data_IF_028144873795
#
_entry.id   IF_028144873795
#
_cell.length_a   1.000
_cell.length_b   1.000
_cell.length_c   1.000
_cell.angle_alpha   90.00
_cell.angle_beta   90.00
_cell.angle_gamma   90.00
#
_symmetry.space_group_name_H-M   'P 1'
#
loop_
_entity.id
_entity.type
_entity.pdbx_description
1 polymer ?
#
# COMPACT_ATOMS: atom_id res chain seq x y z
N UNK A 1 3.87 41.48 20.92
CA UNK A 1 5.59 40.01 20.95
C UNK A 1 4.87 39.09 21.39
N UNK A 2 4.45 37.75 20.72
CA UNK A 2 3.81 36.55 20.82
C UNK A 2 4.96 35.53 21.15
N UNK A 3 4.95 35.19 22.52
CA UNK A 3 5.65 33.97 23.11
C UNK A 3 5.94 32.47 21.80
N UNK A 4 6.96 32.72 21.19
CA UNK A 4 7.12 31.32 20.47
C UNK A 4 7.53 30.18 21.36
N UNK A 5 6.06 29.60 21.84
CA UNK A 5 6.38 28.44 22.11
C UNK A 5 7.14 27.81 21.48
N UNK A 6 8.17 27.03 21.99
CA UNK A 6 9.00 25.96 21.88
C UNK A 6 7.88 24.64 22.16
N UNK A 7 7.10 24.58 21.00
CA UNK A 7 6.37 23.13 20.85
C UNK A 7 7.44 22.26 20.49
N UNK A 8 7.89 21.42 21.25
CA UNK A 8 8.08 19.86 21.58
C UNK A 8 7.46 19.10 20.36
N UNK A 9 8.29 19.14 19.36
CA UNK A 9 7.43 18.44 18.11
C UNK A 9 7.35 16.85 18.01
N UNK A 10 6.18 16.61 18.86
CA UNK A 10 6.09 15.42 18.88
C UNK A 10 4.72 14.88 18.13
N UNK A 11 4.14 15.82 17.17
CA UNK A 11 2.99 15.40 16.44
C UNK A 11 3.15 16.31 15.00
N UNK A 12 2.49 15.73 14.18
CA UNK A 12 2.36 16.18 12.75
C UNK A 12 1.06 16.47 12.43
N UNK A 13 1.23 17.57 11.08
CA UNK A 13 0.25 18.10 11.41
C UNK A 13 -0.82 17.88 9.70
N UNK A 14 -1.06 17.10 9.46
CA UNK A 14 -1.96 16.50 7.95
C UNK A 14 -2.99 17.66 7.50
N UNK A 15 -2.98 18.76 6.39
CA UNK A 15 -3.76 19.59 6.26
C UNK A 15 -5.28 18.51 5.88
N UNK A 16 -6.15 18.98 5.55
CA UNK A 16 -7.50 18.91 5.15
C UNK A 16 -7.54 18.48 4.35
N UNK A 17 -6.93 19.27 3.35
CA UNK A 17 -6.78 19.22 1.63
C UNK A 17 -5.93 17.77 1.36
N UNK A 18 -5.08 17.14 2.10
CA UNK A 18 -4.03 15.94 1.78
C UNK A 18 -4.82 14.75 1.36
N UNK A 19 -5.99 14.64 2.41
CA UNK A 19 -6.71 14.22 2.62
C UNK A 19 -7.71 13.14 1.36
N UNK A 20 -8.24 13.89 0.60
CA UNK A 20 -9.23 13.64 0.03
C UNK A 20 -8.44 13.65 -1.91
N UNK A 21 -6.26 13.32 -1.85
CA UNK A 21 -5.67 12.97 -2.79
C UNK A 21 -5.66 11.56 -2.86
N UNK A 22 -6.09 10.96 -2.53
CA UNK A 22 -6.41 9.44 -2.37
C UNK A 22 -4.92 8.79 -1.86
N UNK A 23 -4.38 9.40 -1.43
CA UNK A 23 -2.78 9.15 -0.75
C UNK A 23 -3.06 7.46 0.30
N UNK A 24 -2.56 6.63 0.34
CA UNK A 24 -2.51 5.64 1.48
C UNK A 24 -1.90 6.20 3.12
N UNK A 25 -2.71 5.72 4.08
CA UNK A 25 -2.47 6.15 4.77
C UNK A 25 -0.80 6.32 5.29
N UNK A 26 0.12 5.98 5.10
CA UNK A 26 1.39 6.12 5.11
C UNK A 26 2.35 7.25 4.31
N UNK A 27 1.48 7.31 3.25
CA UNK A 27 1.84 8.31 2.39
C UNK A 27 1.75 10.02 2.94
N UNK A 28 0.04 9.84 3.69
CA UNK A 28 -0.43 10.70 4.32
C UNK A 28 0.70 11.30 5.74
N UNK A 29 1.17 10.20 6.23
CA UNK A 29 1.71 10.75 7.78
C UNK A 29 3.00 11.41 7.04
N UNK A 30 4.07 10.29 6.12
CA UNK A 30 4.80 11.14 5.18
C UNK A 30 4.95 12.66 4.45
N UNK A 31 3.54 13.01 4.11
CA UNK A 31 3.75 13.96 3.72
C UNK A 31 3.42 14.80 4.97
N UNK A 32 2.42 14.87 5.67
CA UNK A 32 2.26 15.90 7.11
C UNK A 32 3.65 15.93 7.50
N UNK A 33 4.59 14.97 8.09
CA UNK A 33 5.49 15.24 8.61
C UNK A 33 6.81 16.22 7.55
N UNK A 34 6.73 16.16 6.70
CA UNK A 34 7.31 16.64 5.56
C UNK A 34 6.90 17.88 5.59
N UNK A 35 4.78 17.94 5.91
CA UNK A 35 4.69 19.56 5.73
C UNK A 35 4.83 20.25 7.07
N UNK A 36 4.91 19.87 7.71
CA UNK A 36 4.89 20.06 9.30
C UNK A 36 6.48 20.65 9.87
N UNK A 37 7.62 20.11 9.32
CA UNK A 37 8.89 20.19 9.30
C UNK A 37 9.03 21.42 8.23
N UNK A 38 8.88 21.54 6.74
CA UNK A 38 9.31 22.56 5.71
C UNK A 38 8.11 24.00 6.01
N UNK A 39 7.15 23.66 6.76
CA UNK A 39 6.10 24.82 7.08
C UNK A 39 6.70 26.08 8.00
N UNK A 40 6.39 26.93 8.13
CA UNK A 40 7.03 28.41 8.18
C UNK A 40 7.31 28.86 9.64
N UNK A 41 7.69 27.48 10.61
CA UNK A 41 7.69 27.40 11.53
C UNK A 41 9.35 27.10 11.86
N UNK A 42 9.83 26.21 10.85
CA UNK A 42 10.96 25.59 10.76
C UNK A 42 12.02 26.59 10.17
N UNK A 43 12.94 27.08 11.06
CA UNK A 43 14.04 28.20 11.09
C UNK A 43 14.22 28.43 9.29
N UNK A 44 14.12 26.89 8.67
CA UNK A 44 15.34 26.53 7.30
C UNK A 44 13.77 26.08 6.33
N UNK A 45 12.60 26.29 6.63
CA UNK A 45 11.34 25.65 5.43
C UNK A 45 11.54 24.23 4.98
N UNK A 46 12.49 23.95 5.25
CA UNK A 46 12.47 22.20 5.08
C UNK A 46 12.73 20.67 6.12
N UNK A 47 12.15 19.62 5.66
CA UNK A 47 12.44 19.46 6.97
C UNK A 47 13.66 17.74 6.64
N UNK A 48 14.34 17.88 7.65
CA UNK A 48 15.60 17.56 7.01
C UNK A 48 15.79 15.80 7.98
N UNK A 49 14.80 15.29 7.39
CA UNK A 49 14.42 13.89 8.38
C UNK A 49 15.47 12.61 7.60
N UNK A 50 16.06 11.81 8.07
CA UNK A 50 16.49 10.69 6.84
C UNK A 50 15.53 9.95 6.94
N UNK A 51 15.73 9.04 5.99
CA UNK A 51 14.24 7.98 5.61
C UNK A 51 14.20 6.49 7.03
N UNK A 52 15.63 6.79 7.81
CA UNK A 52 15.88 6.02 8.91
C UNK A 52 14.60 6.47 10.41
N UNK A 53 14.61 7.99 10.13
CA UNK A 53 14.15 8.89 11.17
C UNK A 53 12.94 8.69 10.82
N UNK A 54 12.17 8.56 9.58
CA UNK A 54 10.69 8.42 8.85
C UNK A 54 10.14 6.61 9.74
N UNK A 55 10.88 6.09 9.24
CA UNK A 55 11.02 4.79 9.39
C UNK A 55 10.36 4.30 10.77
N UNK A 56 11.12 5.00 11.60
CA UNK A 56 11.30 4.76 13.44
C UNK A 56 9.92 5.57 13.48
N UNK A 57 9.99 6.71 13.18
CA UNK A 57 8.37 7.60 14.08
C UNK A 57 6.85 7.03 13.50
N UNK A 58 7.35 6.35 12.14
CA UNK A 58 6.21 5.43 11.72
C UNK A 58 6.01 3.93 11.58
N UNK A 59 7.20 3.54 12.43
CA UNK A 59 7.42 2.06 12.28
C UNK A 59 6.89 1.52 10.72
N UNK A 60 7.20 1.92 10.05
CA UNK A 60 7.70 1.43 8.56
C UNK A 60 8.90 1.33 7.90
N UNK A 61 9.36 0.54 7.01
CA UNK A 61 10.67 0.40 6.85
C UNK A 61 11.27 1.67 6.02
N UNK A 62 12.15 2.00 6.08
CA UNK A 62 12.83 2.33 4.78
C UNK A 62 12.39 2.66 3.94
N UNK A 63 12.44 2.12 2.74
CA UNK A 63 11.58 1.33 1.41
C UNK A 63 10.52 1.62 1.32
N UNK A 64 9.57 1.68 2.21
CA UNK A 64 8.28 1.98 2.40
C UNK A 64 8.06 3.67 2.33
N UNK A 65 8.92 4.38 3.51
CA UNK A 65 9.42 5.69 3.10
C UNK A 65 9.86 6.19 1.68
N UNK A 66 10.83 5.65 1.27
CA UNK A 66 11.09 5.38 0.00
C UNK A 66 10.41 5.59 -0.96
N UNK A 67 9.26 4.90 -1.25
CA UNK A 67 8.26 4.76 -1.92
C UNK A 67 7.28 5.94 -1.86
N UNK A 68 7.08 5.92 -0.75
CA UNK A 68 6.06 7.24 -0.39
C UNK A 68 6.42 8.48 -1.31
N UNK A 69 7.64 8.81 -0.43
CA UNK A 69 8.08 9.79 -0.89
C UNK A 69 8.50 9.98 -2.27
N UNK A 70 8.73 8.80 -2.97
CA UNK A 70 8.59 8.59 -4.91
C UNK A 70 7.20 9.09 -5.40
N UNK A 71 6.09 8.70 -4.91
CA UNK A 71 4.73 8.93 -5.15
C UNK A 71 4.65 10.44 -5.18
N UNK A 72 4.86 10.86 -3.74
CA UNK A 72 4.79 12.20 -3.37
C UNK A 72 5.52 13.12 -4.15
N UNK A 73 6.35 12.96 -4.83
CA UNK A 73 7.38 14.00 -5.68
C UNK A 73 6.63 13.50 -7.23
N UNK A 74 5.95 12.43 -7.68
CA UNK A 74 5.95 12.60 -9.04
C UNK A 74 4.26 13.44 -8.79
N UNK A 75 3.51 13.17 -7.88
CA UNK A 75 2.53 13.73 -7.85
C UNK A 75 3.05 15.58 -7.45
N UNK A 76 4.42 15.80 -7.82
CA UNK A 76 4.24 17.48 -7.23
C UNK A 76 4.53 18.00 -5.90
N UNK A 77 4.04 17.44 -5.04
CA UNK A 77 3.97 17.58 -3.61
C UNK A 77 5.15 17.98 -2.75
N UNK A 78 5.75 17.20 -3.02
CA UNK A 78 7.56 17.33 -2.47
C UNK A 78 8.72 17.78 -3.24
N UNK A 79 8.86 18.70 -3.15
CA UNK A 79 10.98 19.17 -3.65
C UNK A 79 11.78 18.26 -2.83
N UNK A 80 12.90 17.90 -3.68
CA UNK A 80 14.27 17.31 -2.51
C UNK A 80 15.07 17.83 -3.23
N UNK A 81 15.85 18.62 -2.28
CA UNK A 81 16.97 19.71 -2.21
C UNK A 81 18.36 18.27 -2.20
N UNK A 82 18.94 18.25 -3.18
CA UNK A 82 19.98 17.28 -3.08
C UNK A 82 21.55 18.10 -3.57
N UNK A 83 21.08 19.55 -2.69
CA UNK A 83 22.52 20.07 -2.85
C UNK A 83 23.62 19.81 -1.75
N UNK A 84 22.98 18.95 -0.55
CA UNK A 84 23.93 18.02 0.77
C UNK A 84 23.74 17.15 0.67
N UNK A 85 25.28 16.64 0.62
CA UNK A 85 25.27 14.78 0.48
C UNK A 85 25.46 13.84 1.85
N UNK A 86 24.93 14.78 2.77
CA UNK A 86 24.88 14.07 4.17
C UNK A 86 23.00 13.68 4.47
N UNK A 87 22.17 14.57 4.17
CA UNK A 87 21.37 14.43 4.61
C UNK A 87 19.86 15.35 3.61
N UNK A 88 19.04 14.11 2.99
CA UNK A 88 18.04 14.85 2.04
C UNK A 88 17.19 15.73 2.88
N UNK A 89 16.82 16.91 2.01
CA UNK A 89 16.02 17.55 2.45
C UNK A 89 14.94 17.95 1.73
N UNK A 90 13.77 17.51 2.07
CA UNK A 90 12.73 17.90 1.81
C UNK A 90 11.76 19.13 1.95
N UNK A 91 11.05 19.70 1.28
CA UNK A 91 10.23 20.88 1.19
C UNK A 91 8.66 20.16 0.65
N UNK A 92 7.69 20.62 1.61
CA UNK A 92 6.41 20.54 0.50
C UNK A 92 6.28 21.89 -0.20
N UNK A 93 6.21 21.65 -1.43
CA UNK A 93 5.97 21.92 -2.59
C UNK A 93 4.15 22.41 -3.20
N UNK A 94 3.16 21.98 -2.63
CA UNK A 94 1.70 21.89 -3.17
C UNK A 94 1.50 23.49 -3.13
N UNK A 95 0.42 23.57 -3.33
CA UNK A 95 -0.41 24.75 -3.09
C UNK A 95 -0.27 24.92 -1.60
N UNK A 96 -0.66 26.39 -0.90
CA UNK A 96 -1.06 27.24 0.64
C UNK A 96 -1.65 25.86 0.82
N UNK A 97 -1.72 25.49 1.76
CA UNK A 97 -2.90 24.82 2.51
C UNK A 97 -3.79 25.88 3.71
N UNK A 98 -5.11 25.40 3.63
CA UNK A 98 -5.83 26.30 4.58
C UNK A 98 -5.51 26.33 5.65
N UNK A 99 -5.89 26.96 7.06
CA UNK A 99 -5.76 26.86 8.38
C UNK A 99 -6.12 25.13 8.94
N UNK A 100 -6.55 24.65 8.00
CA UNK A 100 -7.83 23.21 8.96
C UNK A 100 -6.31 22.07 8.92
N UNK A 101 -5.95 21.46 9.77
CA UNK A 101 -5.22 20.05 10.16
C UNK A 101 -5.60 19.14 10.73
N UNK A 102 -5.29 17.88 10.69
CA UNK A 102 -5.63 17.19 11.86
C UNK A 102 -4.30 16.78 12.37
N UNK A 103 -4.35 17.13 13.21
CA UNK A 103 -3.12 17.12 14.51
C UNK A 103 -3.03 15.20 14.93
N UNK A 104 -1.89 14.50 14.80
CA UNK A 104 -1.38 13.12 14.78
C UNK A 104 -0.46 13.04 15.45
N UNK A 105 -0.52 12.39 16.76
CA UNK A 105 0.49 12.49 17.94
C UNK A 105 2.12 11.19 17.57
N UNK A 106 3.07 11.41 17.25
CA UNK A 106 4.16 10.64 17.30
C UNK A 106 3.96 9.35 18.02
N UNK A 107 3.80 9.22 19.32
CA UNK A 107 3.35 8.38 20.59
C UNK A 107 2.51 7.02 20.28
N UNK A 108 1.74 7.78 19.48
CA UNK A 108 0.57 6.75 18.97
C UNK A 108 1.19 5.54 18.05
N UNK A 109 1.79 5.78 17.46
CA UNK A 109 2.44 4.87 16.14
C UNK A 109 3.88 4.23 17.29
N UNK A 110 4.27 4.39 18.51
CA UNK A 110 5.67 3.65 19.26
C UNK A 110 4.86 3.07 20.54
N UNK A 111 3.63 3.38 20.70
CA UNK A 111 3.02 2.52 21.87
C UNK A 111 1.90 1.37 21.44
N UNK A 112 2.32 0.93 22.39
CA UNK A 112 1.36 -0.78 22.41
C UNK A 112 0.39 0.48 23.10
N UNK A 113 -1.18 -0.42 22.87
CA UNK A 113 -2.28 -0.87 23.60
C UNK A 113 -2.99 -1.26 23.72
N UNK A 114 -4.01 -1.92 24.97
CA UNK A 114 -4.21 -2.92 25.07
C UNK A 114 -5.94 -3.36 24.53
N UNK A 115 -6.15 -4.07 23.46
CA UNK A 115 -7.38 -4.18 22.93
C UNK A 115 -7.88 -5.32 23.23
N UNK A 116 -8.73 -4.79 23.66
CA UNK A 116 -9.72 -6.41 24.50
C UNK A 116 -10.54 -7.22 23.64
N UNK A 117 -9.86 -8.73 23.85
CA UNK A 117 -9.86 -9.95 22.46
C UNK A 117 -8.88 -9.83 21.85
N UNK A 118 -8.00 -8.84 21.36
CA UNK A 118 -6.87 -9.24 20.91
C UNK A 118 -5.56 -8.89 21.55
N UNK A 119 -5.49 -8.38 22.91
CA UNK A 119 -4.04 -8.69 23.62
C UNK A 119 -3.35 -7.03 23.14
N UNK A 120 -2.37 -6.75 23.81
CA UNK A 120 -1.56 -5.89 23.36
C UNK A 120 -0.77 -5.74 21.92
N UNK A 121 -0.86 -4.82 21.20
CA UNK A 121 -0.82 -4.19 20.08
C UNK A 121 -0.83 -2.85 19.67
N UNK A 122 0.37 -3.03 18.69
CA UNK A 122 0.12 -1.14 17.90
C UNK A 122 -1.05 -1.27 17.16
N UNK A 123 -1.20 0.33 17.30
CA UNK A 123 -2.49 0.62 16.18
C UNK A 123 -1.82 0.76 14.89
N UNK A 124 -2.68 0.19 13.68
CA UNK A 124 -2.27 0.71 12.40
C UNK A 124 -2.29 2.01 12.31
N UNK A 125 -1.51 1.80 10.89
CA UNK A 125 -1.70 3.86 10.68
C UNK A 125 -3.35 4.39 10.35
N UNK A 126 -3.88 3.32 9.84
CA UNK A 126 -5.56 4.17 9.35
C UNK A 126 -6.25 3.92 10.62
N UNK A 127 -6.13 3.33 11.79
CA UNK A 127 -6.75 2.98 13.27
C UNK A 127 -6.21 4.59 13.55
N UNK A 128 -4.86 5.13 13.92
CA UNK A 128 -4.05 6.50 14.46
C UNK A 128 -4.99 7.44 13.43
N UNK A 129 -5.15 6.83 12.30
CA UNK A 129 -5.86 8.69 11.45
C UNK A 129 -7.30 8.58 11.71
N UNK A 130 -7.96 7.98 12.07
CA UNK A 130 -9.22 7.84 12.58
C UNK A 130 -9.24 8.52 13.78
N UNK A 131 -8.19 8.14 14.89
CA UNK A 131 -8.09 8.68 16.15
C UNK A 131 -8.26 9.77 16.26
N UNK A 132 -6.33 10.14 15.40
CA UNK A 132 -6.24 11.82 15.26
C UNK A 132 -7.26 12.60 14.90
N UNK A 133 -7.85 12.38 14.22
CA UNK A 133 -8.98 12.92 13.21
C UNK A 133 -10.37 13.17 14.27
N UNK A 134 -10.49 12.27 15.27
CA UNK A 134 -11.51 12.50 16.47
C UNK A 134 -10.97 13.39 17.55
N UNK A 135 -9.90 12.84 17.69
CA UNK A 135 -8.75 13.95 18.92
C UNK A 135 -9.16 15.33 18.64
N UNK A 136 -8.55 15.77 17.15
CA UNK A 136 -8.32 16.88 16.63
C UNK A 136 -9.89 18.09 16.75
N UNK A 137 -10.64 17.29 16.89
CA UNK A 137 -12.02 17.89 16.73
C UNK A 137 -12.74 17.81 18.28
N UNK A 138 -12.32 16.68 19.13
CA UNK A 138 -12.52 16.71 20.55
C UNK A 138 -11.94 17.74 21.29
N UNK A 139 -10.13 18.22 20.60
CA UNK A 139 -9.91 19.15 21.38
C UNK A 139 -10.37 20.58 20.74
N UNK A 140 -11.29 20.69 20.34
CA UNK A 140 -11.99 22.04 20.33
C UNK A 140 -13.21 22.22 21.43
N UNK A 141 -12.44 23.24 22.45
CA UNK A 141 -13.62 23.36 23.72
C UNK A 141 -14.90 23.08 23.43
N UNK A 142 -15.10 24.03 22.52
CA UNK A 142 -16.56 24.47 22.51
C UNK A 142 -17.41 23.07 22.03
N UNK A 143 -16.93 22.12 21.06
CA UNK A 143 -17.20 21.08 20.62
C UNK A 143 -17.05 19.78 21.90
N UNK A 144 -15.88 19.64 22.18
CA UNK A 144 -15.84 18.61 22.79
C UNK A 144 -15.93 16.74 22.90
N UNK A 145 -16.47 16.94 21.54
CA UNK A 145 -16.94 15.51 20.47
C UNK A 145 -16.95 15.85 19.70
N UNK A 146 -16.57 14.93 18.72
CA UNK A 146 -16.94 14.31 17.37
C UNK A 146 -17.95 14.18 16.84
N UNK A 147 -18.78 14.48 16.16
CA UNK A 147 -19.92 13.98 15.66
C UNK A 147 -19.88 13.97 13.87
N UNK A 148 -19.94 13.15 13.53
CA UNK A 148 -20.02 12.27 11.70
C UNK A 148 -20.02 11.02 11.90
N UNK A 149 -20.93 11.01 10.86
CA UNK A 149 -21.34 9.60 9.84
C UNK A 149 -19.58 8.82 9.48
N UNK A 150 -19.56 7.97 9.92
CA UNK A 150 -18.83 6.29 8.83
C UNK A 150 -18.32 6.85 7.75
N UNK A 151 -19.72 7.12 6.96
CA UNK A 151 -19.51 7.57 5.55
C UNK A 151 -18.64 9.06 5.25
N UNK A 152 -19.01 9.98 5.73
CA UNK A 152 -18.35 10.77 6.03
C UNK A 152 -16.85 11.23 6.56
N UNK A 153 -16.35 10.48 7.44
CA UNK A 153 -15.31 9.88 8.28
C UNK A 153 -13.82 9.44 7.18
N UNK A 154 -15.32 8.04 6.33
CA UNK A 154 -14.42 7.31 4.88
C UNK A 154 -14.19 8.50 3.74
N UNK A 155 -14.88 9.11 3.50
CA UNK A 155 -14.66 9.86 2.12
C UNK A 155 -13.33 10.89 2.91
N UNK A 156 -13.60 11.90 3.86
CA UNK A 156 -12.90 12.80 4.21
C UNK A 156 -10.76 11.70 4.78
N UNK A 157 -10.88 10.62 5.14
CA UNK A 157 -9.80 10.04 5.24
C UNK A 157 -9.05 9.47 3.67
N UNK A 158 -10.50 9.22 3.42
CA UNK A 158 -9.98 8.23 1.68
C UNK A 158 -9.87 6.80 2.04
N UNK A 159 -10.67 6.77 3.28
CA UNK A 159 -10.52 5.28 3.56
C UNK A 159 -12.27 4.71 3.07
N UNK A 160 -12.21 3.34 2.71
CA UNK A 160 -13.46 2.45 3.04
C UNK A 160 -13.96 2.48 3.88
N UNK A 161 -15.67 3.02 4.04
CA UNK A 161 -16.49 2.48 5.26
C UNK A 161 -16.36 1.55 5.92
N UNK A 162 -16.23 0.20 5.63
CA UNK A 162 -15.82 -1.09 6.16
C UNK A 162 -14.42 -0.79 6.94
N UNK A 163 -13.45 0.04 6.56
CA UNK A 163 -12.46 -0.16 7.11
C UNK A 163 -12.42 0.80 8.04
N UNK A 164 -13.29 2.36 8.05
CA UNK A 164 -13.62 3.09 9.10
C UNK A 164 -14.41 2.56 10.57
N UNK A 165 -15.21 1.90 9.95
CA UNK A 165 -16.06 0.85 10.93
C UNK A 165 -15.13 0.22 11.76
N UNK A 166 -14.58 -1.01 11.17
CA UNK A 166 -13.06 -1.84 11.74
C UNK A 166 -12.58 -0.82 12.55
N UNK A 167 -11.89 0.17 12.21
CA UNK A 167 -11.19 1.12 13.03
C UNK A 167 -11.71 1.57 14.56
N UNK A 168 -12.96 2.32 14.28
CA UNK A 168 -14.12 2.35 15.05
C UNK A 168 -13.92 1.33 16.48
N UNK A 169 -14.32 -0.04 15.67
CA UNK A 169 -14.54 -0.95 16.57
C UNK A 169 -13.39 -1.48 17.49
N UNK A 170 -12.24 -1.37 16.88
CA UNK A 170 -10.78 -1.61 17.28
C UNK A 170 -10.27 -0.80 18.48
N UNK A 171 -10.67 0.92 18.14
CA UNK A 171 -10.56 1.99 19.36
C UNK A 171 -11.67 2.13 20.32
N UNK A 172 -12.70 1.26 20.02
CA UNK A 172 -13.48 1.19 21.06
C UNK A 172 -13.24 0.40 22.17
N UNK A 173 -12.68 -1.03 21.45
CA UNK A 173 -12.21 -1.81 22.38
C UNK A 173 -10.99 -1.65 23.37
N UNK A 174 -9.99 -1.09 22.79
CA UNK A 174 -8.92 -0.37 23.69
C UNK A 174 -9.42 0.37 24.22
N UNK A 175 -10.57 1.16 24.43
CA UNK A 175 -10.64 2.57 25.17
C UNK A 175 -10.11 3.69 24.93
N UNK A 176 -10.27 3.81 23.92
CA UNK A 176 -9.44 5.21 23.40
C UNK A 176 -10.79 6.23 23.14
N UNK A 177 -11.54 5.80 22.75
CA UNK A 177 -12.90 5.98 22.27
C UNK A 177 -14.07 5.67 22.89
N UNK A 178 -15.34 6.68 23.26
CA UNK A 178 -16.37 6.19 23.49
C UNK A 178 -17.61 6.90 22.59
N UNK A 179 -18.33 5.70 22.40
CA UNK A 179 -19.30 6.23 21.37
C UNK A 179 -21.00 6.30 22.03
N UNK A 180 -21.63 7.84 21.84
CA UNK A 180 -22.55 8.29 22.35
C UNK A 180 -23.81 8.03 21.24
N UNK A 181 -24.23 6.54 20.89
CA UNK A 181 -25.71 6.75 20.41
C UNK A 181 -26.75 7.32 20.93
N UNK A 182 -26.89 8.67 20.68
CA UNK A 182 -28.21 9.19 20.87
C UNK A 182 -28.52 9.92 19.97
N UNK A 183 -28.96 9.56 19.02
CA UNK A 183 -29.90 10.26 17.98
C UNK A 183 -31.03 10.79 18.50
N UNK A 184 -31.76 11.94 18.97
CA UNK A 184 -32.96 12.32 19.61
C UNK A 184 -33.66 11.80 18.50
N UNK A 185 -33.84 11.95 17.61
CA UNK A 185 -34.24 12.36 16.21
C UNK A 185 -34.27 10.97 15.39
N UNK A 186 -34.09 9.97 15.03
CA UNK A 186 -33.60 8.79 14.15
C UNK A 186 -32.38 9.37 13.28
N UNK A 187 -31.77 10.06 13.66
CA UNK A 187 -30.38 10.03 12.53
C UNK A 187 -29.45 9.31 13.09
N UNK A 188 -28.91 9.15 12.16
CA UNK A 188 -27.79 8.16 11.91
C UNK A 188 -26.48 8.79 12.39
N UNK A 189 -26.41 9.79 12.96
CA UNK A 189 -25.03 10.49 13.65
C UNK A 189 -24.57 9.83 15.08
N UNK A 190 -23.23 9.35 15.14
CA UNK A 190 -22.77 8.75 16.10
C UNK A 190 -21.78 9.89 16.62
N UNK A 191 -21.81 10.41 17.91
CA UNK A 191 -20.95 11.32 18.87
C UNK A 191 -20.32 10.40 19.53
N UNK A 192 -18.46 10.53 19.06
CA UNK A 192 -17.65 10.27 19.54
C UNK A 192 -16.72 11.08 20.62
N UNK A 193 -16.37 10.38 21.89
CA UNK A 193 -15.45 10.80 22.82
C UNK A 193 -14.14 10.43 23.27
N UNK A 194 -12.86 11.20 23.16
CA UNK A 194 -11.93 10.64 23.34
C UNK A 194 -11.29 10.25 24.86
N UNK A 195 -10.85 9.21 25.31
CA UNK A 195 -10.22 8.97 26.53
C UNK A 195 -9.09 9.87 26.54
N UNK A 196 -9.47 11.18 27.32
CA UNK A 196 -8.31 12.10 27.46
C UNK A 196 -7.01 11.14 28.82
N UNK A 197 -7.49 10.07 29.97
CA UNK A 197 -6.85 10.32 30.31
C UNK A 197 -5.80 9.10 30.06
N UNK A 198 -6.39 8.08 29.36
CA UNK A 198 -5.67 7.17 28.51
C UNK A 198 -4.52 7.46 27.83
N UNK A 199 -4.67 8.43 26.71
CA UNK A 199 -3.74 8.88 25.90
C UNK A 199 -2.63 9.69 26.88
N UNK A 200 -2.99 10.84 27.83
CA UNK A 200 -2.20 11.35 28.84
C UNK A 200 -1.04 10.26 29.12
N UNK A 201 -1.80 8.96 29.97
CA UNK A 201 -0.91 8.32 30.52
C UNK A 201 0.04 7.49 29.40
N UNK A 202 -0.31 7.71 28.56
CA UNK A 202 0.56 6.57 27.37
C UNK A 202 1.54 8.10 26.45
N UNK A 203 1.19 8.74 26.58
CA UNK A 203 1.91 10.08 25.93
C UNK A 203 3.01 10.40 27.16
N UNK A 204 2.93 10.63 28.78
CA UNK A 204 3.67 10.68 29.55
C UNK A 204 4.91 8.91 29.96
N UNK A 205 4.55 7.97 29.17
CA UNK A 205 4.69 6.59 29.14
C UNK A 205 6.09 7.21 27.80
N UNK A 206 5.28 7.68 26.60
CA UNK A 206 6.44 8.19 25.53
C UNK A 206 7.60 8.58 25.73
N UNK A 207 7.26 9.95 26.97
CA UNK A 207 8.13 10.83 27.28
C UNK A 207 9.32 10.21 28.05
N UNK A 208 9.11 9.58 28.66
CA UNK A 208 9.76 8.68 29.53
C UNK A 208 10.98 7.32 29.11
N UNK A 209 10.31 6.89 27.80
CA UNK A 209 10.82 6.05 27.17
C UNK A 209 12.08 6.71 26.27
N UNK A 210 11.64 8.15 25.40
CA UNK A 210 11.83 8.73 24.55
C UNK A 210 13.36 8.88 25.05
N UNK A 211 13.84 9.01 26.49
CA UNK A 211 14.95 9.43 27.15
C UNK A 211 15.87 7.93 27.29
N UNK A 212 15.51 6.75 26.92
CA UNK A 212 16.06 5.33 26.28
C UNK A 212 15.81 5.08 25.06
N UNK A 213 16.75 4.82 24.55
CA UNK A 213 17.25 3.98 23.38
C UNK A 213 15.30 3.43 22.23
N UNK A 214 16.12 4.15 21.18
CA UNK A 214 15.29 3.44 20.00
C UNK A 214 15.46 2.05 19.37
N UNK A 215 14.20 0.76 19.85
CA UNK A 215 13.81 -0.41 19.77
C UNK A 215 13.10 -0.64 18.09
N UNK A 216 13.75 -1.43 17.61
CA UNK A 216 12.66 -1.74 16.38
C UNK A 216 12.42 -3.20 16.98
N UNK A 217 11.37 -3.40 16.66
CA UNK A 217 11.06 -4.95 17.14
C UNK A 217 11.20 -6.05 16.28
N UNK A 218 11.53 -6.89 16.23
CA UNK A 218 12.29 -7.90 15.60
C UNK A 218 11.06 -8.24 14.47
N UNK A 219 9.98 -8.56 15.31
CA UNK A 219 8.72 -9.15 14.59
C UNK A 219 8.24 -8.53 13.68
N UNK A 220 8.42 -7.09 13.93
CA UNK A 220 7.68 -6.20 12.58
C UNK A 220 8.66 -6.42 11.73
N UNK A 221 9.78 -5.96 11.85
CA UNK A 221 11.12 -6.62 10.73
C UNK A 221 10.93 -7.23 9.71
N UNK A 222 10.28 -8.53 10.70
CA UNK A 222 10.58 -9.66 9.81
C UNK A 222 8.97 -9.85 8.88
N UNK A 223 8.15 -9.01 9.69
CA UNK A 223 6.57 -8.77 8.84
C UNK A 223 7.15 -7.88 7.36
N UNK A 224 7.50 -6.62 7.98
CA UNK A 224 8.02 -5.77 6.96
C UNK A 224 8.96 -6.65 5.81
N UNK A 225 9.58 -7.40 6.15
CA UNK A 225 10.67 -8.21 4.88
C UNK A 225 10.26 -9.23 4.36
N UNK A 226 9.22 -9.71 4.77
CA UNK A 226 8.12 -10.77 4.42
C UNK A 226 7.32 -10.21 3.03
N UNK A 227 6.80 -8.79 3.86
CA UNK A 227 5.88 -8.17 2.58
C UNK A 227 6.57 -7.49 1.83
N UNK A 228 7.68 -6.94 1.78
CA UNK A 228 8.93 -6.86 0.90
C UNK A 228 9.00 -8.01 -0.36
N UNK A 229 9.25 -8.67 0.42
CA UNK A 229 9.71 -10.28 -0.81
C UNK A 229 8.70 -10.16 -1.54
N UNK A 230 7.37 -10.96 -0.97
CA UNK A 230 5.62 -10.76 -1.56
C UNK A 230 5.86 -9.69 -2.84
N UNK A 231 5.98 -8.10 -2.10
CA UNK A 231 5.88 -7.30 -3.25
C UNK A 231 7.15 -7.30 -4.21
N UNK A 232 7.97 -7.78 -3.92
CA UNK A 232 8.89 -8.00 -5.13
C UNK A 232 8.72 -9.17 -6.14
N UNK A 233 8.04 -10.32 -5.54
CA UNK A 233 7.70 -11.43 -6.56
C UNK A 233 6.92 -11.46 -7.61
N UNK A 234 6.04 -10.40 -6.64
CA UNK A 234 4.60 -10.36 -7.29
C UNK A 234 5.21 -9.55 -8.45
N UNK A 235 5.95 -7.98 -8.19
CA UNK A 235 6.74 -7.50 -9.08
C UNK A 235 6.99 -7.94 -10.31
N UNK A 236 8.06 -8.74 -10.30
CA UNK A 236 9.03 -9.58 -11.04
C UNK A 236 8.10 -10.45 -11.97
N UNK A 237 7.17 -11.36 -11.00
CA UNK A 237 6.19 -12.22 -11.85
C UNK A 237 5.56 -11.33 -12.97
N UNK A 238 4.73 -10.46 -12.58
CA UNK A 238 3.90 -9.80 -13.68
C UNK A 238 4.90 -8.85 -14.43
N UNK A 239 6.13 -8.76 -14.30
CA UNK A 239 6.80 -7.75 -15.10
C UNK A 239 7.75 -9.16 -16.50
N UNK A 240 7.58 -10.05 -16.19
CA UNK A 240 7.80 -11.63 -17.19
C UNK A 240 6.73 -12.44 -17.41
N UNK A 241 5.37 -12.08 -16.99
CA UNK A 241 4.19 -12.50 -17.88
C UNK A 241 3.62 -11.50 -18.49
N UNK A 242 3.86 -10.52 -18.29
CA UNK A 242 3.33 -8.79 -19.19
C UNK A 242 3.40 -9.08 -20.77
N UNK A 243 4.31 -9.29 -21.14
CA UNK A 243 4.95 -9.45 -22.66
C UNK A 243 3.80 -10.70 -23.38
N UNK A 244 4.22 -11.83 -22.51
CA UNK A 244 3.18 -12.61 -23.18
C UNK A 244 1.85 -12.59 -23.37
N UNK A 245 1.31 -12.21 -21.97
CA UNK A 245 -0.38 -11.73 -22.09
C UNK A 245 -0.26 -10.87 -23.29
N UNK A 246 0.60 -10.03 -23.30
CA UNK A 246 -0.03 -9.25 -24.87
C UNK A 246 0.37 -9.47 -25.93
N UNK A 247 1.26 -10.76 -25.85
CA UNK A 247 0.79 -11.31 -27.42
C UNK A 247 0.03 -12.15 -27.92
N UNK A 248 -0.28 -12.71 -26.93
CA UNK A 248 -1.29 -13.67 -26.82
C UNK A 248 -2.77 -12.51 -26.87
N UNK A 249 -2.78 -11.56 -26.58
CA UNK A 249 -4.20 -10.97 -26.56
C UNK A 249 -3.80 -10.29 -28.01
N UNK A 250 -3.05 -9.90 -28.69
CA UNK A 250 -2.91 -9.45 -29.57
C UNK A 250 -3.70 -10.62 -30.73
N UNK A 251 -2.79 -12.17 -30.74
CA UNK A 251 -3.89 -13.09 -31.05
C UNK A 251 -5.00 -13.28 -31.02
N UNK A 252 -5.35 -13.47 -29.93
CA UNK A 252 -6.80 -13.32 -29.65
C UNK A 252 -7.45 -12.37 -30.61
N UNK A 253 -7.05 -11.12 -30.91
CA UNK A 253 -7.70 -9.96 -31.81
C UNK A 253 -7.61 -10.56 -33.24
N UNK A 254 -6.81 -11.49 -33.73
CA UNK A 254 -6.54 -12.07 -34.87
C UNK A 254 -7.76 -12.99 -35.46
N UNK A 255 -9.07 -12.61 -36.26
CA UNK A 255 -9.73 -13.44 -36.39
C UNK A 255 -9.39 -14.61 -36.82
N UNK A 256 -8.71 -14.88 -38.55
CA UNK A 256 -7.93 -15.86 -38.76
C UNK A 256 -7.17 -16.48 -38.10
N UNK A 257 -6.49 -16.06 -36.86
CA UNK A 257 -5.58 -17.02 -35.87
C UNK A 257 -6.51 -17.65 -34.89
N UNK A 258 -7.58 -17.24 -34.59
CA UNK A 258 -8.92 -17.82 -33.52
C UNK A 258 -9.17 -19.17 -34.35
N UNK A 259 -10.39 -18.62 -35.61
CA UNK A 259 -10.73 -19.84 -36.57
C UNK A 259 -9.45 -20.91 -36.75
N UNK A 260 -7.98 -20.63 -37.03
CA UNK A 260 -7.40 -21.40 -37.20
C UNK A 260 -6.85 -22.57 -35.81
N UNK A 261 -6.64 -22.00 -34.75
CA UNK A 261 -6.64 -22.29 -33.35
C UNK A 261 -8.25 -23.45 -32.70
N UNK A 262 -9.11 -22.91 -33.33
CA UNK A 262 -10.03 -23.34 -33.15
C UNK A 262 -10.16 -24.61 -33.74
N UNK A 263 -10.01 -24.78 -35.11
CA UNK A 263 -10.39 -25.88 -35.73
C UNK A 263 -9.07 -27.09 -35.56
N UNK A 264 -7.99 -26.36 -35.41
CA UNK A 264 -6.92 -26.94 -34.69
C UNK A 264 -7.33 -27.82 -33.38
N UNK A 265 -7.70 -27.24 -32.46
CA UNK A 265 -7.98 -27.50 -31.26
C UNK A 265 -9.31 -28.82 -31.06
N UNK A 266 -10.02 -28.45 -32.35
CA UNK A 266 -10.79 -29.56 -32.61
C UNK A 266 -10.88 -30.97 -32.76
N UNK A 267 -9.45 -30.64 -33.79
CA UNK A 267 -8.96 -32.14 -34.39
C UNK A 267 -8.53 -32.80 -33.15
N UNK A 268 -7.85 -31.91 -32.51
CA UNK A 268 -6.70 -32.99 -31.26
C UNK A 268 -7.61 -34.11 -30.58
N UNK A 269 -8.77 -33.96 -30.40
CA UNK A 269 -9.65 -34.96 -29.69
C UNK A 269 -10.02 -36.56 -30.61
N UNK A 270 -10.47 -35.54 -31.52
CA UNK A 270 -10.55 -36.59 -33.05
C UNK A 270 -9.29 -37.62 -33.11
N UNK A 271 -8.26 -37.10 -33.19
CA UNK A 271 -6.98 -37.71 -33.38
C UNK A 271 -6.92 -38.76 -32.25
N UNK A 272 -6.76 -38.26 -31.41
CA UNK A 272 -6.66 -38.54 -30.46
C UNK A 272 -7.49 -40.53 -30.06
N UNK A 273 -8.80 -40.10 -30.65
CA UNK A 273 -9.86 -41.33 -31.06
C UNK A 273 -9.79 -42.00 -31.97
N UNK A 274 -9.41 -41.41 -33.47
CA UNK A 274 -9.15 -42.34 -34.42
C UNK A 274 -8.04 -43.04 -34.41
N UNK A 275 -6.85 -43.06 -33.45
CA UNK A 275 -5.82 -43.50 -32.98
C UNK A 275 -6.06 -44.90 -31.72
N UNK A 276 -6.91 -44.51 -31.25
CA UNK A 276 -7.41 -45.25 -30.28
C UNK A 276 -8.28 -46.93 -30.70
N UNK A 277 -8.82 -46.52 -32.18
CA UNK A 277 -9.99 -46.95 -32.33
C UNK A 277 -8.69 -47.83 -33.87
N UNK A 278 -7.66 -47.68 -34.24
CA UNK A 278 -6.99 -48.04 -35.15
C UNK A 278 -7.55 -47.55 -36.83
N UNK A 279 -8.61 -46.61 -37.01
CA UNK A 279 -8.89 -45.60 -37.72
C UNK A 279 -7.81 -44.80 -38.41
N UNK A 280 -6.63 -45.71 -39.68
CA UNK A 280 -5.83 -45.20 -40.19
C UNK A 280 -5.97 -43.92 -40.93
N UNK A 281 -7.32 -44.35 -41.97
CA UNK A 281 -7.20 -43.12 -43.12
C UNK A 281 -7.54 -42.31 -42.55
N UNK A 282 -8.44 -42.28 -41.59
CA UNK A 282 -9.37 -40.76 -40.99
C UNK A 282 -8.07 -40.17 -40.00
N UNK A 283 -7.01 -41.00 -39.56
CA UNK A 283 -6.46 -40.19 -38.33
C UNK A 283 -5.44 -39.66 -39.53
N UNK A 284 -5.17 -40.34 -40.28
CA UNK A 284 -4.05 -39.71 -41.52
C UNK A 284 -4.59 -38.35 -41.90
N UNK A 285 -5.88 -38.27 -42.20
CA UNK A 285 -6.32 -36.83 -43.06
C UNK A 285 -6.79 -36.34 -41.81
N UNK A 286 -7.36 -36.63 -40.40
CA UNK A 286 -7.21 -35.45 -39.49
C UNK A 286 -5.96 -34.85 -39.34
N UNK A 287 -4.93 -35.56 -38.87
CA UNK A 287 -3.38 -35.08 -39.17
C UNK A 287 -2.73 -34.13 -39.92
N UNK A 288 -3.45 -34.68 -41.20
CA UNK A 288 -3.05 -33.53 -42.36
C UNK A 288 -3.93 -31.92 -42.35
N UNK A 289 -5.30 -32.46 -41.84
CA UNK A 289 -5.81 -30.89 -41.86
C UNK A 289 -5.37 -30.26 -40.61
N UNK A 290 -5.25 -30.71 -39.27
CA UNK A 290 -4.57 -29.94 -38.06
C UNK A 290 -3.21 -29.66 -38.56
N UNK A 291 -2.08 -30.32 -39.28
CA UNK A 291 -1.15 -29.53 -40.05
C UNK A 291 -1.12 -28.32 -40.69
N UNK A 292 -2.22 -28.37 -41.28
CA UNK A 292 -2.54 -26.97 -42.44
C UNK A 292 -2.64 -26.10 -41.55
N UNK A 293 -3.89 -26.16 -40.10
CA UNK A 293 -4.09 -25.21 -39.47
C UNK A 293 -2.80 -24.98 -38.50
N UNK A 294 -2.00 -25.69 -38.42
CA UNK A 294 -0.88 -25.11 -37.20
C UNK A 294 -0.19 -24.33 -38.71
N UNK A 295 -0.01 -24.43 -39.95
CA UNK A 295 0.50 -23.95 -40.89
C UNK A 295 -0.45 -22.23 -40.97
N UNK A 296 -1.42 -22.58 -40.84
CA UNK A 296 -2.20 -20.88 -40.60
C UNK A 296 -1.70 -20.23 -39.60
N UNK A 297 -1.81 -20.72 -38.24
CA UNK A 297 -1.15 -20.26 -37.32
C UNK A 297 0.10 -19.70 -37.00
N UNK A 298 0.97 -20.54 -37.51
CA UNK A 298 2.39 -19.93 -37.60
C UNK A 298 2.60 -18.68 -38.64
N UNK A 299 1.62 -18.16 -39.86
CA UNK A 299 1.75 -17.17 -41.17
C UNK A 299 0.88 -16.17 -40.05
N UNK A 300 0.42 -16.34 -39.42
CA UNK A 300 -0.38 -15.09 -38.71
C UNK A 300 0.61 -14.88 -37.69
N UNK A 301 0.80 -15.47 -36.34
CA UNK A 301 2.50 -15.47 -35.75
C UNK A 301 3.11 -14.57 -36.46
N UNK A 302 4.03 -15.17 -37.84
CA UNK A 302 5.17 -14.02 -38.38
C UNK A 302 4.27 -12.84 -38.92
N UNK A 303 3.41 -12.97 -39.09
CA UNK A 303 2.60 -11.73 -39.97
C UNK A 303 2.25 -10.58 -39.01
N UNK A 304 2.47 -11.21 -37.80
CA UNK A 304 2.22 -9.90 -36.33
C UNK A 304 3.78 -10.07 -35.70
N UNK A 305 4.71 -10.15 -35.84
CA UNK A 305 5.68 -10.46 -35.23
C UNK A 305 5.72 -10.89 -34.15
N UNK A 306 5.26 -11.93 -34.04
CA UNK A 306 5.18 -13.00 -32.72
C UNK A 306 5.96 -13.98 -33.13
N UNK A 307 6.96 -14.42 -32.14
CA UNK A 307 7.63 -15.77 -32.16
C UNK A 307 6.91 -16.49 -30.88
N UNK A 308 6.84 -17.81 -31.10
CA UNK A 308 6.52 -19.09 -30.13
C UNK A 308 7.34 -18.53 -28.85
N UNK A 309 8.84 -17.89 -28.61
CA UNK A 309 9.15 -17.65 -27.43
C UNK A 309 8.33 -16.63 -26.65
N UNK A 310 7.46 -15.58 -27.53
CA UNK A 310 7.08 -14.39 -27.10
C UNK A 310 5.83 -14.36 -26.26
N UNK A 311 5.46 -16.14 -26.48
CA UNK A 311 3.97 -16.48 -25.87
C UNK A 311 4.58 -16.87 -24.42
N UNK A 312 5.97 -17.47 -24.29
CA UNK A 312 6.37 -17.52 -23.01
C UNK A 312 6.98 -16.59 -22.37
N UNK A 313 6.65 -16.46 -20.86
CA UNK A 313 6.63 -15.77 -19.75
C UNK A 313 8.29 -15.59 -19.66
N UNK A 314 9.14 -14.51 -19.74
CA UNK A 314 10.34 -14.62 -19.57
C UNK A 314 11.03 -14.26 -17.82
N UNK A 315 10.60 -15.37 -16.72
CA UNK A 315 11.24 -15.42 -15.36
C UNK A 315 12.81 -14.98 -15.46
N UNK A 316 13.05 -14.57 -14.61
CA UNK A 316 14.28 -14.06 -14.10
C UNK A 316 14.75 -14.95 -13.43
N UNK A 317 13.95 -15.51 -12.17
CA UNK A 317 14.64 -17.00 -11.86
C UNK A 317 14.03 -18.46 -12.52
N UNK A 318 14.57 -18.86 -13.31
CA UNK A 318 13.61 -20.35 -13.35
C UNK A 318 13.68 -21.59 -12.47
N UNK A 319 14.34 -21.08 -11.05
CA UNK A 319 14.14 -22.29 -10.35
C UNK A 319 12.57 -21.68 -9.67
N UNK A 320 12.04 -21.03 -9.22
CA UNK A 320 10.95 -20.33 -9.01
C UNK A 320 10.24 -19.68 -9.75
N UNK A 321 10.47 -19.78 -11.05
CA UNK A 321 9.55 -19.11 -12.02
C UNK A 321 9.04 -17.32 -11.13
N UNK A 322 9.87 -16.59 -10.36
CA UNK A 322 9.90 -15.28 -9.68
C UNK A 322 8.29 -15.73 -9.01
N UNK A 323 8.29 -16.69 -8.30
CA UNK A 323 7.24 -16.79 -7.18
C UNK A 323 8.13 -16.63 -5.62
N UNK A 324 9.30 -16.36 -5.81
CA UNK A 324 9.68 -16.56 -4.58
C UNK A 324 9.58 -18.06 -3.90
N UNK A 325 9.06 -19.38 -4.40
CA UNK A 325 9.24 -20.10 -3.71
C UNK A 325 9.39 -21.52 -4.45
N UNK A 326 10.26 -22.35 -4.40
CA UNK A 326 10.26 -23.59 -4.91
C UNK A 326 9.18 -24.55 -5.08
N UNK A 327 8.87 -25.52 -6.36
CA UNK A 327 7.90 -26.61 -6.10
C UNK A 327 7.86 -27.17 -5.04
N UNK A 328 8.79 -27.18 -4.15
CA UNK A 328 8.84 -28.08 -2.80
C UNK A 328 8.06 -27.13 -1.50
N UNK A 329 8.34 -25.88 -1.67
CA UNK A 329 7.44 -25.08 -0.97
C UNK A 329 8.52 -24.58 0.01
N UNK A 330 9.79 -24.92 -0.20
CA UNK A 330 10.72 -24.04 0.33
C UNK A 330 10.86 -22.68 -0.51
N UNK A 331 11.34 -21.62 0.59
CA UNK A 331 12.04 -20.58 -0.38
C UNK A 331 13.09 -20.46 -1.22
N UNK A 332 13.03 -19.77 -2.32
CA UNK A 332 13.75 -19.34 -2.96
C UNK A 332 15.29 -18.76 -3.00
N UNK A 333 16.22 -19.17 -3.24
CA UNK A 333 17.54 -17.55 -2.68
C UNK A 333 17.91 -16.78 -3.38
N UNK A 334 16.89 -16.83 -4.57
CA UNK A 334 17.00 -15.87 -5.73
C UNK A 334 16.70 -14.58 -5.45
N UNK A 335 16.31 -14.50 -4.07
CA UNK A 335 16.22 -13.01 -3.47
C UNK A 335 17.48 -12.25 -3.57
N UNK A 336 17.40 -11.30 -3.68
CA UNK A 336 18.50 -10.11 -3.95
C UNK A 336 18.95 -10.21 -2.32
N UNK A 337 19.96 -10.23 -1.60
CA UNK A 337 20.64 -10.27 -0.40
C UNK A 337 20.91 -8.32 -0.25
N UNK A 338 19.77 -7.45 0.07
CA UNK A 338 20.06 -6.13 0.32
C UNK A 338 19.06 -5.66 -0.48
N UNK A 339 18.26 -5.99 -1.26
CA UNK A 339 16.47 -5.21 -1.67
C UNK A 339 16.65 -4.33 -3.06
N UNK A 340 18.28 -4.55 -3.75
CA UNK A 340 18.36 -3.52 -4.78
C UNK A 340 17.44 -4.38 -5.94
N UNK A 341 16.49 -3.46 -6.83
CA UNK A 341 15.95 -3.59 -7.99
C UNK A 341 16.40 -3.61 -9.43
#
# INVERSE_FOLDING_TARGET
MSEAVKENENYIRIPYEFLCKGFTAAGLLTLGKIFTFSSANAKEGTCRSSFKTFAKDFRLSERQIARQVKELKAEKMVVQDKSRRACAAYTYAGEKCGNGFIRSELYLYQKEFEIFGEGKRYLTHSEILVLSLIRTHCGNPKAGKYTGSIRGMAKLLGLSSSTVQRCLDVLKRAHLITCESKAPNGSRWSAYRINKKLLKTKEREYKKSAKKESYVDPKIAALDAQAEREHFYSVAKRRAEAPAEQAQERLRTDERYREAERRYNMLTPKIGTYDAFGQTEELRKAKGEQKRWAAVMAERMQAMNISPEDLRPRYRCVKCSDTGFLPNGQMCDCYPKGGRL
#
